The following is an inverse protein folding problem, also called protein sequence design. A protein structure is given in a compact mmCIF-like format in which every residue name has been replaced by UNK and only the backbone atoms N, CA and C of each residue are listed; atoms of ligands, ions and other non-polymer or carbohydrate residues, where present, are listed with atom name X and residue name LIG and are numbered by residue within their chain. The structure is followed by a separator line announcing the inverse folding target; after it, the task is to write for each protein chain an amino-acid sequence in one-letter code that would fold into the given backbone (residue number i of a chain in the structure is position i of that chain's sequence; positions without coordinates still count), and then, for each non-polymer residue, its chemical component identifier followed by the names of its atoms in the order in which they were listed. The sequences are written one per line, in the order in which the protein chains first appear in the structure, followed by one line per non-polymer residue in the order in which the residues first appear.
data_IF_375738098929
#
_entry.id   IF_375738098929
#
_cell.length_a   1.000
_cell.length_b   1.000
_cell.length_c   1.000
_cell.angle_alpha   90.00
_cell.angle_beta   90.00
_cell.angle_gamma   90.00
#
_symmetry.space_group_name_H-M   'P 1'
#
loop_
_entity.id
_entity.type
_entity.pdbx_description
1 polymer ?
#
# COMPACT_ATOMS: atom_id res chain seq x y z
N UNK A 1 38.29 -79.68 -11.11
CA UNK A 1 39.49 -79.18 -11.08
C UNK A 1 39.80 -77.90 -11.25
N UNK A 2 39.14 -77.22 -10.10
CA UNK A 2 39.77 -77.70 -8.82
C UNK A 2 38.95 -76.23 -7.82
N UNK A 3 38.27 -76.35 -6.83
CA UNK A 3 37.93 -75.87 -5.79
C UNK A 3 39.18 -75.36 -4.90
N UNK A 4 39.13 -74.09 -4.27
CA UNK A 4 39.09 -73.35 -3.11
C UNK A 4 38.65 -72.50 -2.66
N UNK A 5 37.68 -72.22 -1.64
CA UNK A 5 37.43 -71.80 -0.56
C UNK A 5 36.58 -70.59 -0.29
N UNK A 6 35.64 -70.29 0.17
CA UNK A 6 34.19 -69.88 0.47
C UNK A 6 34.66 -69.47 2.06
N UNK A 7 34.46 -68.12 2.77
CA UNK A 7 32.34 -68.07 2.80
C UNK A 7 32.26 -66.63 3.28
N UNK A 8 30.95 -66.45 2.80
CA UNK A 8 29.72 -65.98 3.60
C UNK A 8 29.87 -65.34 4.55
N UNK A 9 28.82 -64.26 4.93
CA UNK A 9 28.12 -63.87 5.63
C UNK A 9 26.27 -63.60 4.55
N UNK A 10 25.82 -64.50 4.91
CA UNK A 10 24.36 -64.52 4.36
C UNK A 10 23.53 -63.98 5.63
N UNK A 11 22.31 -63.24 5.31
CA UNK A 11 21.71 -62.96 6.02
C UNK A 11 20.41 -61.95 6.03
N UNK A 12 18.90 -61.82 5.42
CA UNK A 12 17.97 -62.59 4.89
C UNK A 12 17.25 -61.37 4.81
N UNK A 13 16.12 -61.86 3.93
CA UNK A 13 14.94 -60.67 3.78
C UNK A 13 13.65 -60.84 5.02
N UNK A 14 13.22 -59.61 5.04
CA UNK A 14 11.45 -59.55 5.38
C UNK A 14 11.17 -58.50 4.47
N UNK A 15 10.43 -58.47 3.43
CA UNK A 15 9.30 -58.70 3.62
C UNK A 15 8.47 -57.07 3.66
N UNK A 16 7.85 -56.18 3.16
CA UNK A 16 6.61 -55.34 3.21
C UNK A 16 7.02 -53.93 2.68
N UNK A 17 6.26 -53.33 1.54
CA UNK A 17 6.81 -52.35 0.47
C UNK A 17 5.99 -51.23 1.23
N UNK A 18 6.42 -50.02 0.89
CA UNK A 18 5.93 -48.90 0.81
C UNK A 18 6.86 -47.77 0.03
N UNK A 19 6.02 -46.83 -0.68
CA UNK A 19 6.37 -46.35 -1.89
C UNK A 19 7.13 -45.00 -1.79
N UNK A 20 8.67 -44.96 -1.31
CA UNK A 20 9.47 -43.42 -1.25
C UNK A 20 9.83 -43.60 -2.52
N UNK A 21 9.31 -42.82 -3.36
CA UNK A 21 9.86 -42.10 -4.35
C UNK A 21 10.88 -41.45 -3.76
N UNK A 22 12.19 -41.46 -4.75
CA UNK A 22 13.27 -41.00 -4.37
C UNK A 22 13.41 -39.51 -5.14
N UNK A 23 13.17 -38.40 -3.73
CA UNK A 23 13.40 -37.48 -4.07
C UNK A 23 14.34 -37.05 -4.43
N UNK A 24 14.42 -36.03 -5.06
CA UNK A 24 15.85 -35.92 -5.98
C UNK A 24 16.25 -34.96 -5.21
N UNK A 25 18.15 -34.93 -5.16
CA UNK A 25 18.80 -34.54 -4.41
C UNK A 25 19.00 -32.92 -4.09
N UNK A 26 18.21 -32.71 -5.08
CA UNK A 26 18.29 -31.16 -5.19
C UNK A 26 16.59 -30.69 -4.84
N UNK A 27 16.60 -30.82 -3.89
CA UNK A 27 14.96 -30.50 -3.74
C UNK A 27 15.10 -29.16 -2.62
N UNK A 28 15.16 -27.97 -3.56
CA UNK A 28 14.83 -26.64 -3.14
C UNK A 28 13.53 -26.59 -2.47
N UNK A 29 13.25 -25.75 -1.96
CA UNK A 29 12.22 -25.19 -1.02
C UNK A 29 11.32 -24.65 -1.80
N UNK A 30 10.39 -25.58 -2.12
CA UNK A 30 9.24 -24.66 -2.86
C UNK A 30 8.40 -23.89 -1.75
N UNK A 31 8.14 -22.48 -2.33
CA UNK A 31 7.74 -21.33 -1.46
C UNK A 31 6.28 -21.54 -2.27
N UNK A 32 5.37 -21.69 -1.42
CA UNK A 32 4.02 -21.27 -2.11
C UNK A 32 3.40 -19.75 -1.98
N UNK A 33 2.50 -19.35 -2.88
CA UNK A 33 2.01 -17.57 -2.24
C UNK A 33 1.81 -17.58 -1.30
N UNK A 34 0.68 -19.15 -0.17
CA UNK A 34 0.50 -18.66 1.08
C UNK A 34 1.91 -17.84 1.92
N UNK A 35 2.76 -19.04 1.60
CA UNK A 35 4.26 -18.79 2.36
C UNK A 35 4.89 -17.09 2.03
N UNK A 36 4.80 -16.84 0.64
CA UNK A 36 5.40 -15.83 -0.09
C UNK A 36 4.75 -14.33 0.98
N UNK A 37 2.98 -14.50 0.75
CA UNK A 37 2.90 -13.68 1.45
C UNK A 37 2.82 -13.15 3.10
N UNK A 38 2.89 -14.34 3.39
CA UNK A 38 3.34 -14.65 5.15
C UNK A 38 4.64 -14.13 5.28
N UNK A 39 5.45 -14.35 4.81
CA UNK A 39 7.55 -13.63 5.00
C UNK A 39 6.96 -12.10 4.52
N UNK A 40 6.26 -11.67 3.45
CA UNK A 40 6.30 -10.16 3.16
C UNK A 40 5.55 -9.32 4.29
N UNK A 41 4.67 -9.87 4.55
CA UNK A 41 4.03 -9.51 6.04
C UNK A 41 5.21 -9.57 7.60
N UNK A 42 5.40 -10.46 7.31
CA UNK A 42 6.50 -10.86 8.56
C UNK A 42 7.27 -9.73 8.69
N UNK A 43 7.72 -9.67 7.70
CA UNK A 43 9.30 -8.46 7.34
C UNK A 43 8.91 -7.11 7.31
N UNK A 44 7.54 -6.92 6.98
CA UNK A 44 6.75 -5.51 7.07
C UNK A 44 6.56 -5.29 8.92
N UNK A 45 5.81 -5.99 9.09
CA UNK A 45 5.91 -6.08 10.62
C UNK A 45 6.73 -5.93 11.45
N UNK A 46 7.62 -6.69 11.25
CA UNK A 46 8.87 -7.01 12.52
C UNK A 46 9.62 -6.07 11.97
N UNK A 47 10.22 -5.24 10.56
CA UNK A 47 10.82 -4.07 10.33
C UNK A 47 9.69 -2.54 10.95
N UNK A 48 9.03 -2.28 11.93
CA UNK A 48 8.16 -1.46 12.72
C UNK A 48 8.80 -1.64 13.91
N UNK A 49 8.85 -2.98 14.41
CA UNK A 49 9.03 -2.91 16.09
C UNK A 49 10.40 -2.39 16.39
N UNK A 50 11.45 -2.21 14.87
CA UNK A 50 12.90 -2.00 15.67
C UNK A 50 12.79 -0.61 15.66
N UNK A 51 11.84 0.48 15.58
CA UNK A 51 12.10 1.63 15.76
C UNK A 51 11.26 2.66 16.79
N UNK A 52 11.14 1.86 17.58
CA UNK A 52 10.30 2.35 18.84
C UNK A 52 10.87 2.35 19.89
N UNK A 53 12.01 2.72 20.38
CA UNK A 53 12.70 2.66 21.71
C UNK A 53 13.66 4.15 21.98
N UNK A 54 13.40 4.76 22.69
CA UNK A 54 14.74 5.68 23.20
C UNK A 54 15.26 6.75 22.60
N UNK A 55 15.01 7.91 22.15
CA UNK A 55 15.84 9.14 21.98
C UNK A 55 16.64 9.47 22.72
N UNK A 56 18.03 9.02 22.74
CA UNK A 56 19.30 9.78 23.62
C UNK A 56 20.62 10.33 22.65
N UNK A 57 20.27 11.23 22.61
CA UNK A 57 21.47 11.91 21.87
C UNK A 57 22.80 12.02 21.73
N UNK A 58 23.83 11.33 22.37
CA UNK A 58 24.96 11.19 22.66
C UNK A 58 25.51 9.94 22.60
N UNK A 59 25.03 8.65 21.98
CA UNK A 59 25.44 7.59 21.78
C UNK A 59 26.42 7.25 20.17
N UNK A 60 27.45 7.47 20.15
CA UNK A 60 28.07 7.51 19.02
C UNK A 60 27.72 6.06 17.94
N UNK A 61 27.35 6.10 16.91
CA UNK A 61 26.45 4.98 16.13
C UNK A 61 27.68 3.83 15.96
N UNK A 62 27.10 2.94 16.64
CA UNK A 62 28.31 1.65 16.44
C UNK A 62 27.38 0.01 16.26
N UNK A 63 25.84 0.16 15.68
CA UNK A 63 25.79 -0.71 15.19
C UNK A 63 24.72 -0.48 14.35
N UNK A 64 25.44 -1.19 12.51
CA UNK A 64 25.45 -1.56 11.59
C UNK A 64 25.17 -2.76 10.56
N UNK A 65 25.66 -3.73 12.06
CA UNK A 65 26.36 -5.21 11.66
C UNK A 65 25.21 -6.11 12.68
N UNK A 66 24.97 -6.25 13.93
CA UNK A 66 24.39 -7.04 14.43
C UNK A 66 23.22 -7.51 14.32
N UNK A 67 22.56 -5.72 14.39
CA UNK A 67 21.17 -6.43 14.23
C UNK A 67 20.25 -6.97 12.78
N UNK A 68 21.31 -6.64 11.61
CA UNK A 68 20.94 -7.52 10.28
C UNK A 68 20.43 -9.20 10.19
N UNK A 69 21.15 -10.20 11.57
CA UNK A 69 21.09 -11.39 11.94
C UNK A 69 20.23 -11.72 12.93
N UNK A 70 19.51 -11.04 13.33
CA UNK A 70 18.49 -10.83 14.63
C UNK A 70 17.07 -10.46 13.45
N UNK A 71 16.89 -9.65 12.55
CA UNK A 71 15.38 -9.57 12.03
C UNK A 71 14.86 -11.09 10.98
N UNK A 72 16.24 -11.87 10.61
CA UNK A 72 15.50 -12.78 10.48
C UNK A 72 15.54 -13.70 10.90
N UNK A 73 15.88 -14.31 12.45
CA UNK A 73 15.53 -14.73 12.98
C UNK A 73 14.16 -15.07 13.55
N UNK A 74 13.72 -13.71 14.34
CA UNK A 74 12.38 -13.46 14.30
C UNK A 74 11.07 -13.84 12.90
N UNK A 75 11.77 -13.01 12.01
CA UNK A 75 10.73 -13.50 10.62
C UNK A 75 10.88 -15.45 10.48
N UNK A 76 12.06 -15.92 10.66
CA UNK A 76 11.83 -17.21 10.44
C UNK A 76 11.00 -17.63 11.36
N UNK A 77 10.84 -17.52 13.01
CA UNK A 77 9.90 -17.79 13.90
C UNK A 77 8.32 -17.50 13.53
N UNK A 78 8.28 -16.26 13.38
CA UNK A 78 6.99 -16.22 12.72
C UNK A 78 6.12 -16.79 11.90
N UNK A 79 7.26 -17.16 10.76
CA UNK A 79 6.97 -18.37 9.77
C UNK A 79 6.61 -19.57 10.26
N UNK A 80 7.53 -19.98 11.21
CA UNK A 80 7.39 -21.62 11.80
C UNK A 80 6.10 -21.80 13.30
N UNK A 81 5.80 -20.54 13.18
CA UNK A 81 4.28 -20.11 14.10
C UNK A 81 3.63 -20.41 13.56
N UNK A 82 2.99 -20.76 12.20
CA UNK A 82 2.54 -20.76 11.41
C UNK A 82 2.44 -21.90 10.59
N UNK A 83 3.25 -22.55 10.87
CA UNK A 83 3.35 -24.37 10.93
C UNK A 83 4.56 -24.29 9.65
N UNK A 84 5.34 -23.47 8.83
CA UNK A 84 5.93 -23.10 7.97
C UNK A 84 7.51 -23.13 8.36
N UNK A 85 8.03 -24.28 8.82
CA UNK A 85 9.41 -24.51 8.66
C UNK A 85 10.55 -23.69 7.44
N UNK A 86 11.44 -22.83 7.75
CA UNK A 86 11.99 -22.07 6.95
C UNK A 86 13.28 -21.52 7.91
N UNK A 87 14.52 -21.33 7.19
CA UNK A 87 15.60 -20.97 7.98
C UNK A 87 15.56 -19.33 7.78
N UNK A 88 16.22 -18.24 8.88
CA UNK A 88 16.89 -17.26 8.82
C UNK A 88 17.15 -16.93 7.06
N UNK A 89 18.00 -17.19 6.89
CA UNK A 89 18.68 -17.52 5.20
C UNK A 89 17.37 -17.85 4.63
N UNK A 90 16.82 -18.72 4.24
CA UNK A 90 15.85 -18.86 3.33
C UNK A 90 14.85 -17.97 3.06
N UNK A 91 14.97 -17.18 4.41
CA UNK A 91 13.46 -15.74 4.48
C UNK A 91 14.29 -15.20 3.69
N UNK A 92 15.67 -14.64 4.21
CA UNK A 92 16.46 -13.69 3.33
C UNK A 92 16.90 -13.54 1.92
N UNK A 93 17.11 -14.55 1.42
CA UNK A 93 17.23 -15.11 -0.36
C UNK A 93 16.20 -14.95 -0.79
N UNK A 94 14.92 -15.43 -0.02
CA UNK A 94 13.48 -15.38 -0.97
C UNK A 94 13.20 -14.14 -0.47
N UNK A 95 13.15 -13.35 0.06
CA UNK A 95 12.54 -11.77 0.34
C UNK A 95 13.73 -10.84 -0.98
N UNK A 96 15.08 -11.46 -0.55
CA UNK A 96 15.78 -10.58 -1.87
C UNK A 96 15.35 -10.53 -3.21
N UNK A 97 15.11 -12.01 -3.74
CA UNK A 97 14.76 -12.49 -4.85
C UNK A 97 13.19 -11.46 -5.11
N UNK A 98 12.57 -11.85 -4.77
CA UNK A 98 10.96 -10.73 -4.79
C UNK A 98 11.20 -9.32 -4.57
N UNK A 99 12.20 -8.85 -3.65
CA UNK A 99 12.80 -7.37 -4.04
C UNK A 99 13.29 -6.84 -5.01
N UNK A 100 14.10 -8.25 -6.04
CA UNK A 100 14.91 -7.43 -7.29
C UNK A 100 13.66 -7.83 -8.08
N UNK A 101 12.76 -8.88 -7.88
CA UNK A 101 11.73 -9.09 -9.27
C UNK A 101 11.06 -7.77 -9.07
N UNK A 102 10.72 -7.16 -7.98
CA UNK A 102 9.67 -5.68 -7.46
C UNK A 102 10.29 -5.00 -8.33
N UNK A 103 11.88 -4.54 -8.37
CA UNK A 103 12.62 -2.81 -8.63
C UNK A 103 12.79 -3.82 -10.34
N UNK A 104 12.45 -4.78 -11.05
CA UNK A 104 12.49 -5.04 -12.20
C UNK A 104 11.10 -4.58 -12.68
N UNK A 105 10.09 -5.05 -11.98
CA UNK A 105 9.01 -4.84 -12.82
C UNK A 105 8.81 -3.06 -12.24
N UNK A 106 9.01 -2.68 -10.98
CA UNK A 106 9.23 -1.63 -11.65
C UNK A 106 9.78 -0.62 -12.40
N UNK A 107 11.05 -0.58 -12.49
CA UNK A 107 11.63 0.04 -13.62
C UNK A 107 11.47 -0.18 -15.51
N UNK A 108 10.39 -1.11 -15.51
CA UNK A 108 10.03 -1.70 -17.06
C UNK A 108 8.31 -0.50 -16.85
N UNK A 109 7.86 -0.37 -15.76
CA UNK A 109 6.92 -0.21 -15.83
C UNK A 109 6.36 1.57 -15.02
N UNK A 110 7.58 1.78 -14.52
CA UNK A 110 7.88 3.10 -13.86
C UNK A 110 6.66 2.85 -12.73
N UNK A 111 7.86 4.24 -11.65
CA UNK A 111 6.91 4.20 -10.37
C UNK A 111 5.38 4.43 -10.11
N UNK A 112 4.68 3.45 -9.76
CA UNK A 112 3.07 3.65 -9.75
C UNK A 112 2.48 3.07 -10.21
N UNK A 113 2.92 2.68 -11.45
CA UNK A 113 2.05 1.88 -12.30
C UNK A 113 2.26 0.43 -11.85
N UNK A 114 3.52 -0.13 -11.68
CA UNK A 114 3.66 -1.28 -11.65
C UNK A 114 2.64 -1.98 -9.68
N UNK A 115 2.13 -0.51 -9.00
CA UNK A 115 1.49 -1.18 -7.97
C UNK A 115 -0.06 -1.06 -7.98
N UNK A 116 -0.47 -0.57 -9.22
CA UNK A 116 -2.04 -0.78 -10.19
C UNK A 116 -1.92 -1.43 -10.98
N UNK A 117 -1.11 -2.67 -11.28
CA UNK A 117 -1.25 -3.35 -12.02
C UNK A 117 -1.84 -5.01 -11.03
N UNK A 118 -1.15 -4.42 -9.75
CA UNK A 118 -1.73 -5.93 -8.87
C UNK A 118 -2.91 -5.44 -8.46
N UNK A 119 -3.37 -4.33 -8.58
CA UNK A 119 -5.06 -3.63 -7.49
C UNK A 119 -6.13 -4.20 -9.05
N UNK A 120 -5.82 -3.94 -10.35
CA UNK A 120 -6.76 -4.30 -11.45
C UNK A 120 -6.72 -5.50 -11.69
N UNK A 121 -6.43 -6.66 -11.73
CA UNK A 121 -6.78 -8.34 -12.29
C UNK A 121 -8.41 -8.23 -11.84
N UNK A 122 -9.29 -7.80 -11.03
CA UNK A 122 -10.48 -7.59 -11.10
C UNK A 122 -11.50 -7.45 -11.49
N UNK A 123 -11.22 -6.17 -12.53
CA UNK A 123 -12.05 -5.77 -13.26
C UNK A 123 -12.02 -5.20 -14.73
N UNK A 124 -12.46 -5.48 -16.02
CA UNK A 124 -12.89 -5.33 -17.18
C UNK A 124 -12.28 -4.29 -17.70
N UNK A 125 -11.84 -4.29 -18.22
CA UNK A 125 -11.25 -3.54 -20.06
C UNK A 125 -12.26 -2.57 -20.28
N UNK A 126 -11.90 -1.64 -20.44
CA UNK A 126 -12.55 -0.38 -20.95
C UNK A 126 -11.47 0.19 -21.56
N UNK A 127 -11.18 0.22 -22.49
CA UNK A 127 -11.26 1.10 -24.44
C UNK A 127 -11.57 2.49 -23.89
N UNK A 128 -10.42 3.35 -23.99
CA UNK A 128 -9.73 4.99 -24.33
C UNK A 128 -10.43 5.84 -24.42
N UNK A 129 -9.93 6.83 -24.03
CA UNK A 129 -10.21 7.87 -24.84
C UNK A 129 -9.60 9.40 -24.40
N UNK A 130 -8.60 9.71 -25.70
CA UNK A 130 -7.93 10.82 -25.39
C UNK A 130 -8.40 12.23 -26.34
N UNK A 131 -8.17 13.17 -25.36
CA UNK A 131 -8.65 14.59 -26.08
C UNK A 131 -9.67 15.28 -25.49
N UNK A 132 -9.11 16.49 -24.95
CA UNK A 132 -9.44 18.08 -25.25
C UNK A 132 -9.18 18.76 -24.73
N UNK A 133 -7.97 19.68 -25.04
CA UNK A 133 -7.40 21.08 -23.95
C UNK A 133 -8.71 22.27 -25.01
N UNK A 134 -8.87 22.70 -23.82
CA UNK A 134 -9.86 24.49 -24.04
C UNK A 134 -9.60 25.43 -22.91
N UNK A 135 -8.44 26.04 -22.91
CA UNK A 135 -8.63 27.15 -22.31
C UNK A 135 -9.94 28.42 -22.97
N UNK A 136 -10.01 29.16 -22.01
CA UNK A 136 -10.93 30.38 -22.21
C UNK A 136 -11.26 30.76 -20.63
N UNK A 137 -10.65 32.14 -20.13
CA UNK A 137 -10.73 33.41 -20.26
C UNK A 137 -12.12 33.66 -19.21
N UNK A 138 -11.91 34.17 -18.12
CA UNK A 138 -12.17 35.43 -17.61
C UNK A 138 -13.78 35.78 -17.40
N UNK A 139 -14.15 37.15 -15.72
CA UNK A 139 -14.70 37.60 -15.58
C UNK A 139 -15.94 37.45 -14.63
N UNK A 140 -15.55 38.16 -14.12
CA UNK A 140 -16.97 38.82 -13.19
C UNK A 140 -18.32 38.10 -12.12
N UNK A 141 -18.09 38.38 -11.04
CA UNK A 141 -19.11 38.37 -9.79
C UNK A 141 -19.91 39.93 -9.95
N UNK A 142 -21.09 39.54 -10.50
CA UNK A 142 -21.68 40.30 -9.30
C UNK A 142 -23.24 39.86 -9.07
N UNK A 143 -24.22 40.30 -8.27
CA UNK A 143 -25.69 40.64 -8.09
C UNK A 143 -26.79 39.46 -8.14
N UNK A 144 -27.32 39.37 -6.86
CA UNK A 144 -28.52 39.40 -6.48
C UNK A 144 -29.63 38.55 -7.59
N UNK A 145 -30.54 37.86 -6.82
CA UNK A 145 -32.05 37.93 -6.64
C UNK A 145 -32.70 37.17 -6.44
N UNK A 146 -33.71 36.58 -5.38
CA UNK A 146 -34.64 36.22 -4.66
C UNK A 146 -35.53 35.88 -5.86
N UNK A 147 -35.89 34.64 -6.16
CA UNK A 147 -37.29 34.43 -6.80
C UNK A 147 -37.91 32.91 -6.92
N UNK A 148 -38.59 32.40 -5.43
CA UNK A 148 -39.16 31.64 -5.15
C UNK A 148 -39.98 30.95 -6.23
N UNK A 149 -39.71 29.37 -6.73
CA UNK A 149 -40.91 28.79 -7.52
C UNK A 149 -40.99 27.48 -6.45
N UNK A 150 -41.89 27.20 -6.28
CA UNK A 150 -42.55 25.88 -5.56
C UNK A 150 -42.81 24.90 -6.63
N UNK A 151 -42.60 23.99 -6.70
CA UNK A 151 -43.06 22.86 -7.21
C UNK A 151 -43.22 21.77 -6.27
N UNK A 152 -44.22 21.57 -6.16
CA UNK A 152 -44.38 20.57 -5.45
C UNK A 152 -44.56 18.86 -6.37
N UNK A 153 -43.36 18.38 -6.28
CA UNK A 153 -43.35 17.15 -7.09
C UNK A 153 -42.85 16.50 -6.02
N UNK A 154 -43.69 15.08 -5.49
CA UNK A 154 -43.44 14.31 -4.79
C UNK A 154 -42.64 13.22 -5.21
N UNK A 155 -41.30 13.57 -4.35
CA UNK A 155 -40.56 12.20 -4.21
C UNK A 155 -39.85 12.13 -2.38
N UNK A 156 -40.58 12.00 -1.45
CA UNK A 156 -40.42 11.52 -0.44
C UNK A 156 -38.84 10.60 -0.19
N UNK A 157 -37.66 10.79 -0.53
CA UNK A 157 -36.45 10.32 -0.11
C UNK A 157 -36.60 9.95 1.57
N UNK A 158 -37.13 9.12 1.60
CA UNK A 158 -37.25 8.39 3.00
C UNK A 158 -35.75 8.61 3.84
N UNK A 159 -35.60 10.00 4.30
CA UNK A 159 -34.94 10.61 5.14
C UNK A 159 -34.56 9.66 6.21
N UNK A 160 -33.32 8.66 6.33
CA UNK A 160 -32.77 7.53 6.61
C UNK A 160 -33.36 7.52 8.44
N UNK A 161 -34.46 6.70 8.76
CA UNK A 161 -34.91 6.37 9.52
C UNK A 161 -34.27 5.92 10.33
N UNK A 162 -32.70 5.61 10.53
CA UNK A 162 -32.05 4.67 11.53
C UNK A 162 -31.76 5.85 12.76
N UNK A 163 -31.29 7.09 12.88
CA UNK A 163 -31.42 7.92 13.87
C UNK A 163 -32.41 7.83 14.70
N UNK A 164 -33.97 7.85 14.20
CA UNK A 164 -34.92 7.95 14.86
C UNK A 164 -35.38 6.50 15.68
N UNK A 165 -34.54 5.49 14.86
CA UNK A 165 -34.85 3.94 15.20
C UNK A 165 -33.82 3.93 16.63
N UNK A 166 -32.82 4.54 16.73
CA UNK A 166 -31.96 4.41 18.08
C UNK A 166 -32.63 5.68 19.32
N UNK A 167 -32.85 6.21 18.72
CA UNK A 167 -33.52 7.58 20.19
C UNK A 167 -34.83 6.76 19.90
N UNK A 168 -35.71 6.22 19.39
CA UNK A 168 -36.83 5.32 19.75
C UNK A 168 -36.32 4.31 20.42
N UNK A 169 -35.66 3.21 20.55
CA UNK A 169 -34.71 2.05 21.11
C UNK A 169 -34.69 2.62 22.54
N UNK A 170 -33.96 4.01 22.61
CA UNK A 170 -33.44 4.38 23.84
C UNK A 170 -34.69 4.76 24.88
N UNK A 171 -35.55 5.20 24.02
CA UNK A 171 -37.22 5.53 24.83
C UNK A 171 -38.01 4.56 25.51
N UNK A 172 -37.58 3.53 24.38
CA UNK A 172 -39.11 2.14 25.09
C UNK A 172 -37.75 1.43 26.22
N UNK A 173 -36.44 1.41 26.18
CA UNK A 173 -35.48 1.03 26.96
C UNK A 173 -35.95 1.94 28.34
N UNK A 174 -35.88 3.26 28.35
CA UNK A 174 -36.31 4.21 29.49
C UNK A 174 -37.84 3.78 29.66
N UNK A 175 -38.90 3.72 29.07
CA UNK A 175 -40.36 3.62 28.95
C UNK A 175 -40.32 2.06 30.14
N UNK A 176 -39.56 1.18 29.62
CA UNK A 176 -39.66 -0.22 30.25
C UNK A 176 -39.46 0.05 31.72
N UNK A 177 -38.22 0.71 32.00
CA UNK A 177 -37.64 0.46 33.31
C UNK A 177 -38.34 1.77 34.06
N UNK A 178 -39.08 2.42 33.64
CA UNK A 178 -39.93 3.78 34.78
C UNK A 178 -41.25 2.97 34.80
N UNK A 179 -41.77 2.05 33.87
CA UNK A 179 -43.17 1.95 33.87
C UNK A 179 -43.36 0.27 34.76
N UNK A 180 -42.21 -0.14 34.80
CA UNK A 180 -42.43 -1.14 36.06
C UNK A 180 -42.57 -1.04 37.27
N UNK A 181 -43.69 -1.00 37.94
CA UNK A 181 -43.81 -0.48 39.54
C UNK A 181 -43.56 -1.38 40.55
N UNK A 182 -42.89 -2.11 40.27
CA UNK A 182 -41.94 -3.58 41.30
C UNK A 182 -40.13 -3.04 41.11
N UNK A 183 -39.89 -2.13 40.55
CA UNK A 183 -38.41 -1.86 41.17
C UNK A 183 -38.65 -0.37 41.94
N UNK A 184 -37.89 -0.23 42.88
CA UNK A 184 -37.14 0.53 43.75
C UNK A 184 -36.59 1.86 43.15
N UNK A 185 -36.96 2.81 43.65
CA UNK A 185 -36.45 4.14 43.69
C UNK A 185 -34.96 4.24 42.91
N UNK A 186 -33.88 3.78 43.69
CA UNK A 186 -32.55 3.44 43.74
C UNK A 186 -32.55 2.44 42.82
N UNK A 187 -33.20 1.38 42.18
CA UNK A 187 -32.73 0.85 41.40
C UNK A 187 -33.10 1.08 39.59
N UNK A 188 -34.07 1.82 39.69
CA UNK A 188 -34.06 3.06 38.44
C UNK A 188 -32.82 4.16 38.70
N UNK A 189 -32.41 4.63 39.69
CA UNK A 189 -31.31 5.64 39.85
C UNK A 189 -29.88 4.78 38.96
N UNK A 190 -29.80 3.64 39.80
CA UNK A 190 -28.68 3.04 39.57
C UNK A 190 -28.90 2.44 37.62
N UNK A 191 -29.65 1.84 37.38
CA UNK A 191 -29.81 1.85 35.90
C UNK A 191 -29.49 3.36 35.32
N UNK A 192 -29.84 4.71 35.58
CA UNK A 192 -29.49 5.84 34.67
C UNK A 192 -27.75 5.63 34.69
N UNK A 193 -27.45 5.77 36.20
CA UNK A 193 -26.34 5.78 36.13
C UNK A 193 -25.22 5.13 34.97
N UNK A 194 -25.52 3.65 35.25
CA UNK A 194 -24.82 2.93 34.53
C UNK A 194 -25.58 3.27 33.37
N UNK A 195 -26.74 3.62 32.67
CA UNK A 195 -26.53 3.98 30.98
C UNK A 195 -26.16 4.95 30.80
N UNK A 196 -25.53 6.36 31.62
CA UNK A 196 -24.81 7.57 31.44
C UNK A 196 -23.24 6.75 31.44
N UNK A 197 -23.10 6.45 32.23
CA UNK A 197 -21.47 5.60 32.22
C UNK A 197 -21.42 4.90 30.53
N UNK A 198 -22.10 3.76 30.10
CA UNK A 198 -22.23 3.07 28.91
C UNK A 198 -21.88 4.51 27.40
N UNK A 199 -22.86 5.41 28.00
CA UNK A 199 -22.75 6.68 26.54
C UNK A 199 -21.41 7.48 26.74
N UNK A 200 -21.20 7.82 27.86
CA UNK A 200 -19.95 8.27 27.99
C UNK A 200 -18.93 6.84 27.11
N UNK A 201 -18.71 6.14 27.86
CA UNK A 201 -17.97 5.10 26.82
C UNK A 201 -17.51 5.01 25.42
N UNK A 202 -19.11 5.13 24.83
CA UNK A 202 -19.60 4.56 23.41
C UNK A 202 -18.61 6.45 22.81
N UNK A 203 -18.90 7.01 23.48
CA UNK A 203 -18.72 8.92 23.22
C UNK A 203 -16.42 8.85 22.85
N UNK A 204 -16.30 7.83 23.92
CA UNK A 204 -14.71 8.00 24.13
C UNK A 204 -14.41 7.31 22.98
N UNK A 205 -15.25 6.13 22.75
CA UNK A 205 -14.81 5.36 21.57
C UNK A 205 -15.11 5.52 20.33
N UNK A 206 -15.88 6.44 20.13
CA UNK A 206 -16.02 7.49 18.45
C UNK A 206 -15.05 8.64 18.71
N UNK A 207 -14.72 9.48 19.70
CA UNK A 207 -13.32 10.55 19.73
C UNK A 207 -12.20 9.59 19.18
N UNK A 208 -11.79 8.56 20.41
CA UNK A 208 -10.83 7.59 19.79
C UNK A 208 -10.80 7.40 18.15
N UNK A 209 -11.64 6.38 17.69
CA UNK A 209 -11.54 6.20 16.39
C UNK A 209 -11.57 7.72 15.46
N UNK A 210 -12.26 8.79 15.90
CA UNK A 210 -11.58 10.02 15.14
C UNK A 210 -10.53 10.36 14.91
N UNK A 211 -9.82 10.31 16.32
CA UNK A 211 -8.52 11.01 16.05
C UNK A 211 -7.60 9.98 15.39
N UNK A 212 -8.04 8.50 15.54
CA UNK A 212 -7.45 7.86 14.44
C UNK A 212 -7.46 8.18 13.08
N UNK A 213 -8.15 8.23 12.86
CA UNK A 213 -8.51 8.70 11.21
C UNK A 213 -8.59 9.83 11.00
N UNK A 214 -8.34 10.78 11.93
CA UNK A 214 -7.45 12.07 11.72
C UNK A 214 -5.42 12.07 11.51
N UNK A 215 -5.32 11.15 12.14
CA UNK A 215 -3.94 10.60 12.15
C UNK A 215 -3.73 10.39 10.35
N UNK A 216 -4.60 9.79 10.03
CA UNK A 216 -4.26 9.22 8.63
C UNK A 216 -4.59 10.13 7.73
N UNK A 217 -5.58 11.06 7.90
CA UNK A 217 -6.12 11.76 7.04
C UNK A 217 -4.58 12.93 7.08
N UNK A 218 -4.00 13.06 8.18
CA UNK A 218 -2.79 13.85 7.36
C UNK A 218 -1.38 13.30 7.67
N UNK A 219 -1.20 12.13 7.58
CA UNK A 219 -0.62 11.06 6.58
C UNK A 219 -0.67 11.28 5.10
N UNK A 220 -2.14 11.14 4.82
CA UNK A 220 -2.16 11.29 3.14
C UNK A 220 -2.05 12.94 2.76
N UNK A 221 -2.47 13.77 3.52
CA UNK A 221 -2.14 15.37 3.12
C UNK A 221 -0.52 15.51 3.11
N UNK A 222 0.38 14.76 4.07
CA UNK A 222 1.49 15.53 4.00
C UNK A 222 2.02 14.28 2.93
N UNK A 223 1.74 13.19 2.11
CA UNK A 223 2.21 12.52 1.21
C UNK A 223 1.64 13.23 -0.14
N UNK A 224 0.12 13.66 -0.22
CA UNK A 224 -0.45 13.87 -1.33
C UNK A 224 0.17 15.84 -1.62
N UNK A 225 0.38 16.30 -0.60
CA UNK A 225 1.56 17.78 -0.84
C UNK A 225 3.04 17.62 -1.33
N UNK A 226 3.53 16.55 -0.65
CA UNK A 226 5.16 15.97 -1.47
C UNK A 226 4.48 15.80 -2.93
N UNK A 227 3.29 14.61 -3.20
CA UNK A 227 3.46 14.74 -4.61
C UNK A 227 3.45 15.36 -5.64
N UNK A 228 1.94 16.37 -5.28
CA UNK A 228 1.86 17.70 -5.77
C UNK A 228 3.36 18.29 -6.25
N UNK A 229 4.33 19.04 -5.52
CA UNK A 229 5.47 19.51 -5.29
C UNK A 229 6.58 19.07 -6.32
N UNK A 230 6.58 17.17 -6.12
CA UNK A 230 7.41 16.69 -7.57
C UNK A 230 6.79 16.65 -8.71
N UNK A 231 5.90 16.36 -8.87
CA UNK A 231 5.01 16.96 -10.10
C UNK A 231 5.66 17.65 -10.49
N UNK A 232 5.30 19.29 -9.93
CA UNK A 232 5.53 20.51 -10.42
C UNK A 232 6.68 20.81 -10.96
N UNK A 233 8.03 20.07 -9.96
CA UNK A 233 9.35 20.29 -10.11
C UNK A 233 9.56 19.61 -11.68
N UNK A 234 8.66 18.49 -11.68
CA UNK A 234 8.97 17.53 -12.82
C UNK A 234 8.45 18.22 -14.13
N UNK A 235 7.25 19.08 -14.36
CA UNK A 235 6.85 19.94 -15.29
C UNK A 235 7.75 20.90 -15.61
N UNK A 236 7.82 21.66 -14.97
CA UNK A 236 9.21 22.62 -14.83
C UNK A 236 10.74 22.59 -15.12
N UNK A 237 10.91 21.27 -15.33
CA UNK A 237 12.17 20.62 -15.94
C UNK A 237 11.85 19.83 -17.22
N UNK A 238 10.65 20.14 -17.75
CA UNK A 238 10.83 19.36 -18.70
C UNK A 238 10.39 20.33 -19.55
N UNK A 239 10.14 21.08 -19.38
CA UNK A 239 9.85 22.59 -19.96
C UNK A 239 11.19 23.14 -19.74
N UNK A 240 11.90 23.47 -18.99
CA UNK A 240 13.49 23.99 -19.48
C UNK A 240 14.54 22.95 -20.37
N UNK A 241 14.22 21.63 -20.21
CA UNK A 241 14.52 20.48 -21.50
C UNK A 241 13.60 21.45 -22.95
N UNK A 242 12.88 21.58 -22.96
CA UNK A 242 11.93 22.09 -24.16
C UNK A 242 12.48 23.10 -24.80
N UNK A 243 12.71 24.06 -23.31
CA UNK A 243 13.49 25.22 -24.05
C UNK A 243 14.89 25.15 -24.59
N UNK A 244 15.70 24.09 -24.09
CA UNK A 244 16.94 23.80 -24.05
C UNK A 244 17.10 23.20 -25.72
N UNK A 245 16.01 22.47 -25.89
CA UNK A 245 16.26 21.67 -27.17
C UNK A 245 16.01 22.77 -28.03
N UNK A 246 15.02 24.03 -28.22
CA UNK A 246 14.56 24.85 -29.15
C UNK A 246 15.84 25.63 -29.27
N UNK A 247 16.58 25.94 -28.23
CA UNK A 247 17.71 26.53 -28.33
C UNK A 247 18.74 26.01 -29.25
N UNK A 248 18.47 24.83 -28.48
CA UNK A 248 19.55 24.20 -29.55
C UNK A 248 19.53 24.01 -31.33
N UNK A 249 18.10 23.55 -31.52
CA UNK A 249 17.26 23.55 -32.74
C UNK A 249 17.54 25.20 -33.72
N UNK A 250 17.80 26.20 -32.99
CA UNK A 250 18.24 27.57 -33.04
C UNK A 250 19.43 27.78 -33.61
N UNK A 251 20.23 27.21 -32.88
CA UNK A 251 21.70 27.34 -32.98
C UNK A 251 22.16 26.48 -34.06
N UNK A 252 21.46 25.16 -34.64
CA UNK A 252 22.08 24.56 -35.76
C UNK A 252 21.39 25.23 -36.67
N UNK A 253 19.96 25.44 -36.89
CA UNK A 253 19.64 26.39 -37.95
C UNK A 253 20.82 27.63 -38.75
N UNK A 254 21.18 28.28 -37.29
CA UNK A 254 22.20 29.65 -37.56
C UNK A 254 23.20 28.97 -38.40
N UNK A 255 24.07 28.05 -38.04
CA UNK A 255 24.82 27.42 -38.36
C UNK A 255 24.86 26.78 -39.97
N UNK A 256 23.74 26.34 -40.07
CA UNK A 256 23.59 25.64 -41.50
C UNK A 256 23.33 26.89 -42.86
N UNK A 257 22.79 28.31 -42.05
CA UNK A 257 22.58 29.21 -42.42
C UNK A 257 24.18 30.36 -43.10
N UNK A 258 24.65 30.41 -42.01
CA UNK A 258 26.44 30.31 -42.18
C UNK A 258 26.89 29.66 -42.98
N UNK A 259 27.06 28.48 -42.92
CA UNK A 259 27.97 27.50 -43.97
C UNK A 259 27.24 27.74 -45.70
N UNK A 260 26.11 27.55 -45.68
CA UNK A 260 25.62 28.13 -47.01
C UNK A 260 25.96 29.70 -47.46
N UNK A 261 26.43 30.07 -46.97
CA UNK A 261 26.54 32.24 -46.93
C UNK A 261 28.35 31.59 -47.44
N UNK A 262 29.14 30.76 -46.03
CA UNK A 262 30.44 30.53 -47.23
C UNK A 262 30.75 29.87 -48.98
N UNK A 263 29.55 28.49 -48.29
CA UNK A 263 29.65 27.98 -50.02
C UNK A 263 29.51 28.96 -51.06
N UNK A 264 28.76 30.03 -50.98
CA UNK A 264 28.34 30.96 -52.12
C UNK A 264 29.40 31.95 -51.95
N UNK A 265 30.09 32.04 -50.85
CA UNK A 265 31.28 33.16 -51.40
C UNK A 265 32.15 32.43 -52.13
N UNK A 266 32.72 31.51 -51.76
CA UNK A 266 33.54 30.39 -52.14
C UNK A 266 33.73 30.21 -53.95
N UNK A 267 31.83 29.67 -54.29
CA UNK A 267 31.60 29.82 -56.15
C UNK A 267 31.90 31.35 -56.76
N UNK A 268 31.73 32.55 -55.80
CA UNK A 268 31.79 33.53 -56.55
C UNK A 268 33.52 34.47 -56.30
N UNK A 269 34.23 33.47 -56.09
CA UNK A 269 35.88 34.03 -55.93
C UNK A 269 36.00 32.66 -56.54
N UNK A 270 35.67 32.23 -57.27
CA UNK A 270 36.82 31.05 -58.17
C UNK A 270 36.03 31.16 -59.52
N UNK A 271 35.11 32.09 -59.83
CA UNK A 271 34.87 32.70 -61.22
C UNK A 271 35.12 33.72 -61.45
#
# INVERSE_FOLDING_TARGET
MSDEDEPNFQAEESSGGDPKRKISPWQRMKWTDTMVRLLIMAVYYIGDEAGSEGTDPNKKKSSGLLQKKGKWKSVSRAMMEKGFYVSPQQCEDKFNDLNKRYKRVNDILGKGTACRVVENQGEGCSKGQIGHINDQDEEENDGKSSRKRARKGGFSFSRSSSSTQLVNQMNNEISGVFQDGGKSPWEKKQWIRNRIMQLEEQKIGYESQAFQLEKQRLKWARYSSKKEREMERAKLENERRRLENERMVLLIRKKEIELMHIQQQQQHSST
#
